data_IF_468181314609
#
_entry.id   IF_468181314609
#
_cell.length_a   1.000
_cell.length_b   1.000
_cell.length_c   1.000
_cell.angle_alpha   90.00
_cell.angle_beta   90.00
_cell.angle_gamma   90.00
#
_symmetry.space_group_name_H-M   'P 1'
#
loop_
_entity.id
_entity.type
_entity.pdbx_description
1 polymer ?
#
# COMPACT_ATOMS: atom_id res chain seq x y z
N UNK A 1 14.00 62.89 -11.20
CA UNK A 1 13.32 63.32 -9.94
C UNK A 1 12.31 61.86 -9.64
N UNK A 2 13.27 61.42 -8.60
CA UNK A 2 13.01 59.43 -8.33
C UNK A 2 11.86 59.98 -7.42
N UNK A 3 11.19 58.73 -7.89
CA UNK A 3 9.67 58.93 -6.72
C UNK A 3 9.85 58.57 -5.62
N UNK A 4 8.87 58.77 -4.60
CA UNK A 4 9.14 58.46 -3.06
C UNK A 4 9.22 56.70 -2.89
N UNK A 5 8.60 56.23 -3.78
CA UNK A 5 8.28 54.87 -4.17
C UNK A 5 10.07 53.74 -4.57
N UNK A 6 10.97 54.83 -5.31
CA UNK A 6 11.90 54.22 -5.56
C UNK A 6 12.80 54.39 -4.16
N UNK A 7 12.88 55.51 -3.39
CA UNK A 7 13.66 55.79 -2.78
C UNK A 7 13.10 54.77 -1.51
N UNK A 8 11.68 54.17 -1.39
CA UNK A 8 11.18 53.48 -0.37
C UNK A 8 12.17 51.63 -0.79
N UNK A 9 12.13 51.75 -2.28
CA UNK A 9 12.75 50.58 -2.51
C UNK A 9 14.26 50.68 -2.58
N UNK A 10 14.75 51.72 -2.17
CA UNK A 10 16.20 51.66 -2.24
C UNK A 10 16.65 51.66 -0.70
N UNK A 11 15.93 52.21 0.55
CA UNK A 11 16.11 51.43 1.55
C UNK A 11 15.64 50.28 2.03
N UNK A 12 14.79 49.60 1.21
CA UNK A 12 14.77 48.45 1.35
C UNK A 12 15.81 47.26 0.84
N UNK A 13 16.28 47.75 -0.20
CA UNK A 13 17.03 46.82 -1.10
C UNK A 13 18.37 47.05 -0.11
N UNK A 14 19.23 47.22 0.67
CA UNK A 14 20.34 47.46 1.44
C UNK A 14 20.44 47.40 2.89
N UNK A 15 19.74 46.34 3.29
CA UNK A 15 20.27 45.73 4.58
C UNK A 15 20.31 44.66 4.55
N UNK A 16 21.59 43.76 4.81
CA UNK A 16 21.69 42.81 4.92
C UNK A 16 22.20 42.37 6.14
N UNK A 17 20.81 41.13 6.40
CA UNK A 17 20.77 40.83 7.24
C UNK A 17 21.59 40.06 8.34
N UNK A 18 23.09 40.93 8.77
CA UNK A 18 24.50 40.82 9.13
C UNK A 18 23.97 41.79 10.48
N UNK A 19 23.77 41.34 11.57
CA UNK A 19 24.00 41.65 13.15
C UNK A 19 24.50 43.19 13.35
N UNK A 20 23.32 44.08 12.88
CA UNK A 20 23.62 45.80 13.38
C UNK A 20 22.45 45.17 14.68
N UNK A 21 22.87 44.82 15.83
CA UNK A 21 22.22 45.27 16.74
C UNK A 21 21.41 46.43 16.90
N UNK A 22 20.39 46.91 16.73
CA UNK A 22 19.76 48.17 17.10
C UNK A 22 20.00 48.84 18.58
N UNK A 23 20.64 49.96 18.69
CA UNK A 23 21.63 50.43 19.66
C UNK A 23 19.86 50.14 20.42
N UNK A 24 20.40 49.26 21.46
CA UNK A 24 19.51 49.51 21.95
C UNK A 24 19.26 50.25 23.73
N UNK A 25 17.95 50.53 23.81
CA UNK A 25 17.99 51.42 24.63
C UNK A 25 18.28 50.78 26.08
N UNK A 26 18.90 51.89 27.38
CA UNK A 26 18.95 51.43 28.66
C UNK A 26 17.47 50.69 29.68
N UNK A 27 16.46 50.51 29.28
CA UNK A 27 15.63 50.47 29.72
C UNK A 27 15.32 49.08 28.85
N UNK A 28 15.43 48.89 27.19
CA UNK A 28 15.66 47.39 26.48
C UNK A 28 17.11 46.51 27.49
N UNK A 29 17.93 47.08 27.66
CA UNK A 29 18.79 46.12 28.41
C UNK A 29 18.54 45.76 30.20
N UNK A 30 18.18 46.65 30.59
CA UNK A 30 17.01 45.79 31.81
C UNK A 30 16.21 45.08 32.10
N UNK A 31 15.33 45.24 30.92
CA UNK A 31 14.24 44.09 30.23
C UNK A 31 14.86 42.96 29.85
N UNK A 32 16.27 42.97 29.15
CA UNK A 32 16.63 41.83 29.09
C UNK A 32 17.36 41.01 30.04
N UNK A 33 18.21 41.69 30.98
CA UNK A 33 18.97 41.22 31.93
C UNK A 33 17.75 40.44 32.77
N UNK A 34 16.78 41.12 33.16
CA UNK A 34 15.63 40.25 33.78
C UNK A 34 15.16 38.98 33.00
N UNK A 35 14.83 39.45 32.15
CA UNK A 35 14.40 37.94 31.05
C UNK A 35 15.21 36.88 30.97
N UNK A 36 16.72 37.22 31.09
CA UNK A 36 17.41 36.12 31.23
C UNK A 36 17.47 35.66 32.49
N UNK A 37 17.40 36.44 34.02
CA UNK A 37 17.49 35.53 35.30
C UNK A 37 16.22 34.91 35.58
N UNK A 38 15.18 35.07 34.49
CA UNK A 38 14.00 34.87 34.76
C UNK A 38 14.21 33.32 33.97
N UNK A 39 14.77 33.22 32.79
CA UNK A 39 15.26 32.22 32.22
C UNK A 39 15.98 31.16 32.95
N UNK A 40 16.85 31.38 33.71
CA UNK A 40 18.10 31.12 34.26
C UNK A 40 17.07 30.38 35.28
N UNK A 41 16.36 31.04 36.42
CA UNK A 41 15.52 30.72 37.45
C UNK A 41 14.24 29.48 36.85
N UNK A 42 13.66 29.42 36.32
CA UNK A 42 12.97 28.70 35.84
C UNK A 42 13.96 26.99 34.94
N UNK A 43 14.82 27.22 34.12
CA UNK A 43 15.56 26.30 34.30
C UNK A 43 15.69 25.80 35.70
N UNK A 44 16.22 26.51 36.55
CA UNK A 44 16.60 25.98 37.80
C UNK A 44 15.86 24.91 38.06
N UNK A 45 14.40 25.45 37.91
CA UNK A 45 13.26 24.87 38.69
C UNK A 45 12.75 23.54 37.93
N UNK A 46 13.33 23.55 36.61
CA UNK A 46 13.19 22.20 35.94
C UNK A 46 14.52 21.62 35.89
N UNK A 47 14.85 21.42 35.99
CA UNK A 47 16.53 20.86 36.63
C UNK A 47 16.03 20.05 37.96
N UNK A 48 15.41 21.08 39.33
CA UNK A 48 15.17 20.61 40.35
C UNK A 48 13.66 19.63 40.18
N UNK A 49 13.00 19.93 39.38
CA UNK A 49 11.92 18.69 39.23
C UNK A 49 12.23 17.23 38.56
N UNK A 50 13.03 17.65 37.90
CA UNK A 50 13.37 16.21 36.78
C UNK A 50 14.51 15.83 37.99
N UNK A 51 15.40 16.50 38.37
CA UNK A 51 16.02 15.46 39.74
C UNK A 51 14.94 15.11 40.67
N UNK A 52 13.96 15.63 41.04
CA UNK A 52 13.14 14.80 42.23
C UNK A 52 12.00 14.20 41.27
N UNK A 53 11.67 13.51 39.94
CA UNK A 53 10.95 12.78 39.62
C UNK A 53 12.15 11.46 39.63
N UNK A 54 13.20 11.68 39.02
CA UNK A 54 14.46 11.07 38.99
C UNK A 54 14.33 9.89 40.04
N UNK A 55 14.51 11.10 41.29
CA UNK A 55 14.60 10.17 42.71
C UNK A 55 13.33 9.71 43.21
N UNK A 56 12.21 9.62 42.67
CA UNK A 56 10.64 9.14 42.81
C UNK A 56 11.25 7.89 42.26
N UNK A 57 11.55 7.83 40.91
CA UNK A 57 11.40 7.12 40.04
C UNK A 57 12.64 5.54 40.91
N UNK A 58 13.75 6.23 40.92
CA UNK A 58 14.68 5.29 41.27
C UNK A 58 13.78 4.54 42.77
N UNK A 59 13.27 5.39 43.85
CA UNK A 59 12.91 4.72 44.82
C UNK A 59 11.96 3.80 44.80
N UNK A 60 10.99 3.66 43.70
CA UNK A 60 9.25 3.43 43.36
C UNK A 60 9.08 2.98 42.42
N UNK A 61 10.22 2.68 41.66
CA UNK A 61 9.79 2.33 40.27
C UNK A 61 9.97 2.96 39.43
N UNK A 62 10.01 2.87 37.85
CA UNK A 62 9.64 4.18 36.72
C UNK A 62 8.31 4.67 36.61
N UNK A 63 8.35 5.67 36.17
CA UNK A 63 6.66 6.28 36.56
C UNK A 63 6.34 6.15 34.73
N UNK A 64 5.35 5.26 34.28
CA UNK A 64 5.15 4.84 32.98
C UNK A 64 4.47 6.38 32.39
N UNK A 65 5.68 6.45 31.16
CA UNK A 65 5.40 7.89 30.16
C UNK A 65 3.89 7.91 29.77
N UNK A 66 3.46 6.89 29.78
CA UNK A 66 1.65 6.70 29.19
C UNK A 66 1.29 5.74 29.89
N UNK A 67 -0.16 5.75 30.35
CA UNK A 67 -0.83 4.88 30.93
C UNK A 67 -1.59 4.20 29.74
N UNK A 68 -1.28 2.85 29.39
CA UNK A 68 -1.82 2.09 28.27
C UNK A 68 -3.12 1.78 28.22
N UNK A 69 -4.53 2.41 28.20
CA UNK A 69 -5.67 2.05 28.10
C UNK A 69 -6.18 0.59 28.08
N UNK A 70 -5.30 -0.36 26.72
CA UNK A 70 -5.64 -1.20 26.10
C UNK A 70 -5.23 -2.81 27.23
N UNK A 71 -3.81 -2.54 27.57
CA UNK A 71 -3.33 -3.31 28.29
C UNK A 71 -3.03 -3.89 29.90
N UNK A 72 -3.72 -2.72 30.39
CA UNK A 72 -3.64 -2.78 31.87
C UNK A 72 -2.28 -2.75 32.89
N UNK A 73 -1.26 -3.28 31.90
CA UNK A 73 0.22 -3.47 32.19
C UNK A 73 1.43 -2.01 31.91
N UNK A 74 1.77 -1.64 33.51
CA UNK A 74 2.85 -0.78 33.24
C UNK A 74 4.06 -1.24 32.53
N UNK A 75 4.43 -0.70 31.32
CA UNK A 75 5.73 -1.13 30.57
C UNK A 75 6.68 -0.65 31.25
N UNK A 76 6.81 -1.70 31.80
CA UNK A 76 8.56 -1.72 32.88
C UNK A 76 7.90 -2.72 34.07
N UNK A 77 8.87 -3.94 34.12
CA UNK A 77 8.83 -5.05 35.07
C UNK A 77 9.68 -4.07 36.02
N UNK A 78 9.26 -3.80 37.06
CA UNK A 78 10.00 -3.48 38.06
C UNK A 78 8.81 -3.96 39.69
N UNK A 79 9.56 -4.87 39.90
CA UNK A 79 8.92 -5.56 41.27
C UNK A 79 8.98 -4.54 42.51
N UNK A 80 8.51 -3.35 42.71
CA UNK A 80 8.07 -2.51 43.60
C UNK A 80 7.30 -3.38 44.81
N UNK A 81 7.86 -3.55 46.03
CA UNK A 81 7.34 -3.64 47.27
C UNK A 81 5.54 -3.01 47.03
N UNK A 82 4.40 -3.76 47.16
CA UNK A 82 3.33 -3.12 47.13
C UNK A 82 2.32 -4.19 46.56
N UNK A 83 1.42 -3.72 47.21
CA UNK A 83 -0.17 -4.78 46.53
C UNK A 83 -0.26 -5.39 45.14
N UNK A 84 -0.51 -5.82 43.73
CA UNK A 84 -0.55 -5.61 43.07
C UNK A 84 -1.73 -5.38 43.08
N UNK A 85 -2.02 -3.69 42.61
CA UNK A 85 -3.38 -3.59 41.72
C UNK A 85 -3.74 -3.69 40.86
N UNK A 86 -5.28 -3.96 41.03
CA UNK A 86 -5.78 -4.55 39.56
C UNK A 86 -5.59 -3.72 38.60
N UNK A 87 -6.12 -3.97 37.52
CA UNK A 87 -6.10 -3.04 36.54
C UNK A 87 -7.54 -1.96 36.80
N UNK A 88 -8.13 -1.99 36.79
CA UNK A 88 -9.32 -0.79 37.19
C UNK A 88 -9.28 -0.11 38.50
N UNK A 89 -8.67 -0.68 39.61
CA UNK A 89 -7.58 0.22 40.64
C UNK A 89 -6.96 0.78 40.58
N UNK A 90 -5.73 1.02 39.37
CA UNK A 90 -4.83 1.34 38.48
C UNK A 90 -5.22 3.05 37.64
N UNK A 91 -6.54 2.12 37.14
CA UNK A 91 -6.99 3.43 36.27
C UNK A 91 -7.68 4.46 37.07
N UNK A 92 -8.97 4.13 37.99
CA UNK A 92 -9.67 5.32 38.54
C UNK A 92 -8.64 5.74 39.82
N UNK A 93 -7.33 5.28 40.49
CA UNK A 93 -6.39 5.97 41.10
C UNK A 93 -5.71 6.81 40.30
N UNK A 94 -5.27 6.68 38.63
CA UNK A 94 -4.66 7.83 37.69
C UNK A 94 -5.71 8.96 37.84
N UNK A 95 -7.02 8.27 36.98
CA UNK A 95 -7.82 9.63 37.11
C UNK A 95 -7.82 10.59 38.20
N UNK A 96 -8.43 9.75 39.53
CA UNK A 96 -8.18 10.60 40.61
C UNK A 96 -7.01 11.52 40.83
N UNK A 97 -6.05 10.89 40.64
CA UNK A 97 -4.42 11.59 40.49
C UNK A 97 -4.21 13.26 39.58
N UNK A 98 -5.45 12.84 38.26
CA UNK A 98 -5.26 13.87 37.02
C UNK A 98 -6.14 14.64 37.70
N UNK A 99 -7.28 14.53 38.57
CA UNK A 99 -8.90 15.29 38.47
C UNK A 99 -7.91 16.45 39.94
N UNK A 100 -6.90 15.40 40.41
CA UNK A 100 -6.51 16.58 41.91
C UNK A 100 -5.60 17.38 41.68
N UNK A 101 -4.75 16.90 40.23
CA UNK A 101 -3.54 18.19 39.77
C UNK A 101 -4.04 18.92 39.02
N UNK A 102 -5.42 18.70 38.21
CA UNK A 102 -6.03 19.94 37.23
C UNK A 102 -6.99 20.83 38.27
N UNK A 103 -7.19 20.60 39.81
CA UNK A 103 -7.62 21.33 40.73
C UNK A 103 -6.32 22.74 41.51
N UNK A 104 -5.37 22.19 41.08
CA UNK A 104 -3.64 23.23 41.25
C UNK A 104 -3.18 23.98 40.28
N UNK A 105 -2.92 24.76 39.40
CA UNK A 105 -1.99 25.07 38.84
C UNK A 105 -0.93 25.37 39.65
N UNK A 106 -0.18 24.07 38.60
CA UNK A 106 1.28 23.43 39.40
C UNK A 106 2.32 24.54 39.36
N UNK A 107 2.71 25.80 38.40
CA UNK A 107 3.26 26.81 38.55
C UNK A 107 2.35 28.35 38.54
N UNK A 108 2.87 28.74 39.08
CA UNK A 108 2.71 30.20 39.65
C UNK A 108 3.84 31.21 39.17
N UNK A 109 3.42 32.26 38.13
CA UNK A 109 4.42 32.96 37.58
C UNK A 109 4.37 34.31 38.70
N UNK A 110 5.75 34.76 39.33
CA UNK A 110 6.04 36.10 39.83
C UNK A 110 5.34 37.65 39.56
N UNK A 111 4.36 38.10 40.22
CA UNK A 111 3.96 39.01 39.55
C UNK A 111 4.94 39.86 38.70
N UNK A 112 6.82 40.25 39.22
CA UNK A 112 7.61 40.23 38.03
C UNK A 112 7.70 39.82 36.77
N UNK A 113 7.31 38.31 36.63
CA UNK A 113 7.92 37.66 35.20
C UNK A 113 7.14 38.11 34.37
N UNK A 114 8.25 38.35 32.70
CA UNK A 114 7.53 37.99 31.42
C UNK A 114 7.27 37.42 31.14
N UNK A 115 7.15 36.39 31.28
CA UNK A 115 6.60 35.19 30.38
C UNK A 115 5.34 35.60 29.99
N UNK A 116 4.54 36.50 30.49
CA UNK A 116 3.11 36.67 29.81
C UNK A 116 3.45 37.80 28.22
N UNK A 117 4.18 38.08 28.66
CA UNK A 117 4.77 39.15 27.45
C UNK A 117 5.84 38.58 26.54
N UNK A 118 6.68 37.80 26.97
CA UNK A 118 7.59 36.89 26.07
C UNK A 118 6.63 35.74 25.05
N UNK A 119 5.30 35.04 25.87
CA UNK A 119 4.79 34.66 25.67
C UNK A 119 3.35 34.82 24.06
N UNK A 120 2.90 36.30 24.82
CA UNK A 120 2.48 36.66 23.72
C UNK A 120 3.16 37.32 21.95
N UNK A 121 4.14 37.48 22.67
CA UNK A 121 5.64 38.31 21.46
C UNK A 121 5.72 36.82 20.32
N UNK A 122 6.20 35.47 21.46
CA UNK A 122 6.52 34.46 20.46
C UNK A 122 5.15 34.47 19.45
N UNK A 123 4.07 33.92 20.23
CA UNK A 123 2.99 33.54 19.80
C UNK A 123 2.42 34.67 18.10
N UNK A 124 2.66 35.88 18.72
CA UNK A 124 1.85 36.86 17.43
C UNK A 124 3.53 36.85 16.53
N UNK A 125 4.36 36.87 16.75
CA UNK A 125 5.29 37.14 15.98
C UNK A 125 5.13 35.71 14.68
N UNK A 126 4.90 34.35 15.43
CA UNK A 126 5.12 33.01 15.11
C UNK A 126 3.70 32.85 13.81
N UNK A 127 2.28 33.58 14.39
CA UNK A 127 1.09 33.68 13.96
C UNK A 127 1.58 34.58 12.12
N UNK A 128 2.24 35.91 12.57
CA UNK A 128 2.54 36.37 11.57
C UNK A 128 3.63 36.03 10.21
N UNK A 129 4.24 35.35 10.89
CA UNK A 129 5.25 34.84 9.84
C UNK A 129 4.48 33.26 9.32
N UNK A 130 3.62 32.68 10.07
CA UNK A 130 2.45 31.61 9.56
C UNK A 130 1.64 32.46 8.50
N UNK A 131 1.13 33.51 9.05
CA UNK A 131 0.29 34.39 8.05
C UNK A 131 0.87 34.58 6.93
N UNK A 132 2.15 35.15 6.64
CA UNK A 132 3.34 35.90 5.45
C UNK A 132 3.37 34.35 4.98
N UNK A 133 3.70 33.49 5.49
CA UNK A 133 3.84 31.96 4.85
C UNK A 133 2.97 31.51 3.73
N UNK A 134 1.59 31.78 4.00
CA UNK A 134 0.33 31.14 3.97
C UNK A 134 -0.58 32.20 2.95
N UNK A 135 -0.07 33.47 2.68
CA UNK A 135 -0.07 34.82 2.07
C UNK A 135 0.70 34.62 0.88
N UNK A 136 2.12 33.95 0.78
CA UNK A 136 2.70 33.91 -0.67
C UNK A 136 2.91 32.28 -1.03
N UNK A 137 1.45 31.34 -0.51
CA UNK A 137 1.08 30.23 -1.03
C UNK A 137 0.33 30.63 -1.45
N UNK A 138 -0.86 31.15 -1.11
CA UNK A 138 -1.81 31.42 -2.28
C UNK A 138 -1.72 32.33 -2.80
N UNK A 139 -0.94 33.55 -2.97
CA UNK A 139 -0.81 34.53 -3.83
C UNK A 139 -0.35 32.95 -5.33
N UNK A 140 0.57 32.22 -4.78
CA UNK A 140 1.55 31.56 -6.06
C UNK A 140 0.63 30.48 -6.46
N UNK A 141 -0.34 29.84 -5.56
CA UNK A 141 -1.51 29.06 -6.18
C UNK A 141 -2.66 30.50 -6.86
N UNK A 142 -2.80 31.55 -6.79
CA UNK A 142 -4.33 32.26 -7.12
C UNK A 142 -3.40 32.46 -8.93
N UNK A 143 -1.99 32.74 -8.75
CA UNK A 143 -1.18 32.98 -10.02
C UNK A 143 -1.44 32.05 -11.01
N UNK A 144 -1.28 30.66 -10.77
CA UNK A 144 -1.84 29.25 -11.32
C UNK A 144 -2.85 29.39 -11.76
N UNK A 145 -3.86 29.48 -10.83
CA UNK A 145 -5.35 29.01 -11.43
C UNK A 145 -5.48 30.30 -12.47
N UNK A 146 -5.37 31.82 -12.44
CA UNK A 146 -5.98 32.17 -13.18
C UNK A 146 -4.81 32.27 -14.54
N UNK A 147 -3.94 31.10 -14.66
CA UNK A 147 -3.32 31.03 -15.57
C UNK A 147 -3.74 29.44 -16.72
N UNK A 148 -4.03 28.84 -15.91
CA UNK A 148 -4.86 27.53 -16.13
C UNK A 148 -6.19 28.21 -16.23
N UNK A 149 -6.90 29.21 -16.32
CA UNK A 149 -8.35 29.54 -16.44
C UNK A 149 -8.41 30.46 -17.71
N UNK A 150 -7.07 31.16 -17.82
CA UNK A 150 -6.58 31.76 -19.24
C UNK A 150 -6.33 30.79 -20.61
N UNK A 151 -6.10 29.60 -20.38
CA UNK A 151 -5.71 28.61 -20.75
C UNK A 151 -7.05 27.79 -21.35
N UNK A 152 -7.91 26.98 -20.69
CA UNK A 152 -9.31 26.44 -20.54
C UNK A 152 -10.19 27.18 -21.28
N UNK A 153 -10.21 29.13 -21.08
CA UNK A 153 -11.10 30.38 -21.57
C UNK A 153 -10.84 29.76 -23.34
N UNK A 154 -9.42 29.80 -23.53
CA UNK A 154 -9.15 30.49 -25.08
C UNK A 154 -9.59 28.26 -25.32
N UNK A 155 -8.97 27.21 -25.18
CA UNK A 155 -9.59 26.43 -25.44
C UNK A 155 -11.11 26.47 -26.03
N UNK A 156 -11.71 26.81 -25.17
CA UNK A 156 -13.50 26.75 -24.82
C UNK A 156 -13.47 28.07 -26.56
N UNK A 157 -13.43 29.02 -26.52
CA UNK A 157 -13.26 29.63 -27.08
C UNK A 157 -13.01 29.05 -28.70
N UNK A 158 -11.91 28.35 -28.53
CA UNK A 158 -11.59 27.82 -30.15
C UNK A 158 -12.52 26.36 -30.42
N UNK A 159 -13.08 25.59 -29.19
CA UNK A 159 -14.10 24.78 -28.84
C UNK A 159 -15.24 25.78 -29.82
N UNK A 160 -15.95 26.74 -29.92
CA UNK A 160 -17.04 27.29 -29.97
C UNK A 160 -16.91 27.67 -31.05
N UNK A 161 -15.85 28.00 -31.60
CA UNK A 161 -15.54 28.44 -33.22
C UNK A 161 -15.69 27.24 -34.06
N UNK A 162 -14.98 25.66 -33.19
CA UNK A 162 -15.47 24.60 -33.90
C UNK A 162 -16.27 23.91 -34.35
N UNK A 163 -17.27 24.20 -33.28
CA UNK A 163 -18.96 23.87 -33.21
C UNK A 163 -19.36 24.55 -34.05
N UNK A 164 -19.59 26.18 -34.12
CA UNK A 164 -19.82 27.07 -35.37
C UNK A 164 -19.36 26.40 -36.75
N UNK A 165 -17.93 26.37 -37.12
CA UNK A 165 -17.70 25.62 -38.57
C UNK A 165 -18.19 24.35 -38.50
N UNK A 166 -18.48 23.62 -37.80
CA UNK A 166 -19.29 22.36 -38.07
C UNK A 166 -20.85 22.15 -38.35
N UNK A 167 -21.46 23.24 -37.80
CA UNK A 167 -22.81 23.35 -37.88
C UNK A 167 -22.88 23.95 -39.55
N UNK A 168 -21.78 25.15 -39.63
CA UNK A 168 -21.99 25.58 -41.01
C UNK A 168 -21.76 24.63 -42.00
N UNK A 169 -20.78 23.37 -41.93
CA UNK A 169 -20.55 22.50 -43.14
C UNK A 169 -21.50 21.17 -43.04
N UNK A 170 -22.10 20.95 -42.11
CA UNK A 170 -23.65 20.33 -41.67
C UNK A 170 -24.57 20.89 -42.89
N UNK A 171 -24.98 22.09 -42.68
CA UNK A 171 -25.49 22.84 -42.96
C UNK A 171 -25.24 22.86 -44.55
N UNK A 172 -24.38 23.29 -44.61
CA UNK A 172 -23.38 23.00 -46.67
C UNK A 172 -23.81 21.89 -46.86
N UNK A 173 -23.29 20.81 -46.69
CA UNK A 173 -23.92 19.67 -46.82
C UNK A 173 -24.36 18.08 -46.19
N UNK A 174 -25.90 18.41 -47.05
CA UNK A 174 -26.70 17.87 -45.71
C UNK A 174 -26.46 16.09 -46.42
N UNK A 175 -26.34 15.97 -47.52
CA UNK A 175 -26.45 14.68 -48.09
C UNK A 175 -24.72 13.33 -47.96
N UNK A 176 -23.81 14.41 -47.49
CA UNK A 176 -22.65 13.56 -47.46
C UNK A 176 -22.25 13.58 -45.74
N UNK A 177 -23.77 14.00 -44.80
CA UNK A 177 -23.74 13.73 -43.20
C UNK A 177 -24.56 12.74 -43.02
N UNK A 178 -24.96 12.65 -44.39
CA UNK A 178 -26.30 11.39 -43.94
C UNK A 178 -25.06 10.13 -44.32
N UNK A 179 -24.77 10.09 -45.58
CA UNK A 179 -23.98 9.13 -46.08
C UNK A 179 -22.85 8.48 -44.33
N UNK A 180 -21.89 9.98 -43.49
CA UNK A 180 -21.59 9.54 -42.51
C UNK A 180 -21.80 9.07 -41.60
N UNK A 181 -23.46 9.71 -41.55
CA UNK A 181 -24.32 9.05 -40.19
C UNK A 181 -25.06 7.31 -40.33
N UNK A 182 -24.98 6.89 -41.78
CA UNK A 182 -25.24 5.41 -42.10
C UNK A 182 -23.74 4.44 -41.95
N UNK A 183 -22.57 5.11 -42.28
CA UNK A 183 -21.63 4.16 -41.64
C UNK A 183 -21.49 4.44 -40.93
N UNK A 184 -21.86 5.29 -39.81
CA UNK A 184 -21.57 5.19 -38.19
C UNK A 184 -22.91 4.35 -37.71
N UNK A 185 -23.87 4.07 -37.91
CA UNK A 185 -24.67 3.03 -37.42
C UNK A 185 -24.21 1.52 -37.94
N UNK A 186 -23.80 2.16 -39.17
CA UNK A 186 -23.17 0.40 -39.50
C UNK A 186 -21.78 0.00 -38.51
N UNK A 187 -20.80 0.95 -38.12
CA UNK A 187 -19.78 0.33 -37.64
C UNK A 187 -20.55 -0.10 -36.04
N UNK A 188 -21.63 0.46 -35.11
CA UNK A 188 -22.40 -0.17 -33.96
C UNK A 188 -22.40 -1.46 -33.66
N UNK A 189 -22.93 -1.58 -35.49
CA UNK A 189 -23.69 -3.10 -35.51
C UNK A 189 -22.53 -4.11 -35.71
N UNK A 190 -21.39 -4.05 -36.51
CA UNK A 190 -20.50 -4.76 -36.17
C UNK A 190 -19.68 -4.51 -34.44
N UNK A 191 -19.41 -3.53 -33.92
CA UNK A 191 -18.81 -3.32 -32.09
C UNK A 191 -19.98 -4.85 -31.47
N UNK A 192 -21.62 -4.63 -31.60
CA UNK A 192 -22.36 -5.54 -30.95
C UNK A 192 -22.18 -7.29 -31.64
N UNK A 193 -21.85 -7.58 -32.87
CA UNK A 193 -21.07 -9.02 -33.26
C UNK A 193 -20.08 -9.43 -32.58
N UNK A 194 -19.03 -7.88 -32.51
CA UNK A 194 -17.87 -8.85 -31.79
C UNK A 194 -18.44 -9.26 -30.46
N UNK A 195 -18.76 -8.65 -29.85
CA UNK A 195 -19.49 -8.58 -28.64
C UNK A 195 -20.15 -9.98 -28.09
N UNK A 196 -20.89 -10.26 -29.27
CA UNK A 196 -21.67 -11.35 -29.09
C UNK A 196 -20.81 -13.00 -29.58
N UNK A 197 -19.88 -12.98 -30.52
CA UNK A 197 -19.05 -14.08 -30.74
C UNK A 197 -17.91 -13.65 -29.76
N UNK A 198 -17.41 -12.88 -28.71
CA UNK A 198 -16.62 -13.07 -27.35
C UNK A 198 -17.49 -13.80 -26.55
N UNK A 199 -18.49 -13.49 -26.48
CA UNK A 199 -19.46 -14.23 -25.69
C UNK A 199 -19.78 -15.79 -25.67
N UNK A 200 -19.54 -16.03 -26.86
CA UNK A 200 -19.48 -17.29 -27.53
C UNK A 200 -18.02 -17.89 -27.08
N UNK A 201 -16.99 -17.19 -27.43
CA UNK A 201 -15.68 -17.60 -27.37
C UNK A 201 -15.82 -18.28 -26.13
N UNK A 202 -16.17 -17.33 -24.53
CA UNK A 202 -16.41 -17.70 -23.43
C UNK A 202 -16.85 -18.92 -23.03
N UNK A 203 -18.28 -18.60 -23.21
CA UNK A 203 -18.82 -20.03 -23.09
C UNK A 203 -18.20 -21.19 -23.17
N UNK A 204 -17.77 -21.75 -24.47
CA UNK A 204 -17.16 -22.52 -25.10
C UNK A 204 -15.64 -22.66 -24.26
N UNK A 205 -15.17 -21.94 -24.01
CA UNK A 205 -13.53 -21.93 -22.89
C UNK A 205 -13.88 -22.37 -21.38
N UNK A 206 -15.58 -22.05 -21.33
CA UNK A 206 -15.62 -22.81 -19.89
C UNK A 206 -16.15 -24.32 -20.17
N UNK A 207 -16.93 -24.48 -21.23
CA UNK A 207 -16.99 -26.08 -21.67
C UNK A 207 -15.83 -26.69 -21.65
N UNK A 208 -14.54 -26.04 -22.30
CA UNK A 208 -13.43 -26.98 -22.31
C UNK A 208 -12.71 -27.34 -20.95
N UNK A 209 -12.61 -26.21 -19.93
CA UNK A 209 -11.92 -25.91 -18.85
C UNK A 209 -12.95 -27.61 -17.75
N UNK A 210 -13.91 -27.29 -18.22
CA UNK A 210 -14.91 -28.13 -17.45
C UNK A 210 -15.13 -29.58 -17.77
N UNK A 211 -14.71 -29.66 -18.58
CA UNK A 211 -14.79 -31.22 -19.58
C UNK A 211 -12.85 -31.66 -19.27
N UNK A 212 -11.71 -30.79 -18.97
CA UNK A 212 -10.49 -31.05 -18.65
C UNK A 212 -10.38 -31.43 -17.56
N UNK A 213 -11.51 -30.82 -16.66
CA UNK A 213 -11.42 -30.89 -15.03
C UNK A 213 -11.92 -32.33 -15.00
N UNK A 214 -12.78 -32.51 -15.55
CA UNK A 214 -13.53 -33.76 -15.26
C UNK A 214 -12.65 -35.02 -15.84
N UNK A 215 -12.03 -35.06 -16.58
CA UNK A 215 -10.96 -35.42 -17.21
C UNK A 215 -9.69 -36.11 -16.28
N UNK A 216 -9.04 -34.72 -15.66
CA UNK A 216 -8.44 -35.02 -14.93
C UNK A 216 -8.72 -35.92 -13.37
N UNK A 217 -9.98 -35.85 -13.04
CA UNK A 217 -10.94 -36.38 -11.99
C UNK A 217 -10.73 -37.96 -12.71
N UNK A 218 -11.15 -38.31 -13.27
CA UNK A 218 -11.30 -39.83 -14.19
C UNK A 218 -10.12 -40.22 -14.00
N UNK A 219 -8.97 -39.68 -14.17
CA UNK A 219 -7.92 -40.04 -14.69
C UNK A 219 -7.16 -40.21 -12.89
N UNK A 220 -7.39 -39.40 -11.88
CA UNK A 220 -7.11 -39.34 -10.78
C UNK A 220 -7.67 -40.62 -10.31
N UNK A 221 -8.42 -41.34 -10.36
CA UNK A 221 -9.41 -41.83 -9.63
C UNK A 221 -8.76 -43.35 -10.54
N UNK A 222 -8.92 -43.38 -11.70
CA UNK A 222 -8.08 -44.77 -12.30
C UNK A 222 -7.26 -45.01 -12.30
N UNK A 223 -5.90 -44.45 -11.65
CA UNK A 223 -4.48 -44.37 -10.92
C UNK A 223 -4.72 -44.67 -9.83
N UNK A 224 -5.75 -44.21 -8.83
CA UNK A 224 -6.01 -44.82 -7.82
C UNK A 224 -6.63 -46.11 -7.46
N UNK A 225 -7.35 -46.66 -8.06
CA UNK A 225 -7.77 -47.45 -8.25
C UNK A 225 -6.47 -48.71 -8.88
N UNK A 226 -6.00 -48.23 -10.04
CA UNK A 226 -4.67 -49.38 -10.34
C UNK A 226 -3.89 -49.49 -9.00
N UNK A 227 -3.73 -48.17 -8.38
CA UNK A 227 -2.88 -48.56 -7.43
C UNK A 227 -3.14 -49.27 -6.27
N UNK A 228 -4.54 -49.62 -6.11
CA UNK A 228 -4.75 -50.19 -4.89
C UNK A 228 -5.38 -51.68 -5.44
N UNK A 229 -5.34 -51.89 -6.94
CA UNK A 229 -5.49 -53.43 -7.32
C UNK A 229 -4.26 -54.22 -7.72
N UNK A 230 -2.82 -53.12 -7.40
CA UNK A 230 -1.72 -53.89 -7.54
C UNK A 230 -1.59 -54.05 -5.72
N UNK A 231 -1.39 -55.40 -5.63
CA UNK A 231 -1.20 -55.95 -4.37
C UNK A 231 0.07 -55.79 -4.48
N UNK A 232 0.71 -54.80 -3.29
CA UNK A 232 1.96 -54.35 -3.10
C UNK A 232 2.72 -55.23 -2.15
N UNK A 233 3.05 -57.03 -2.79
CA UNK A 233 3.75 -57.67 -2.22
C UNK A 233 4.80 -57.23 -0.87
N UNK A 234 5.08 -56.05 -0.70
CA UNK A 234 5.83 -56.12 0.85
C UNK A 234 4.93 -54.78 1.04
N UNK A 235 3.83 -55.11 1.66
CA UNK A 235 2.92 -53.76 2.59
C UNK A 235 3.21 -53.46 3.90
N UNK A 236 4.27 -53.55 4.35
CA UNK A 236 4.99 -53.40 5.53
C UNK A 236 5.52 -51.90 5.72
N UNK A 237 6.29 -51.49 4.87
CA UNK A 237 7.17 -50.41 4.76
C UNK A 237 6.37 -49.23 4.00
N UNK A 238 5.48 -48.32 3.83
CA UNK A 238 4.79 -47.32 2.93
C UNK A 238 3.98 -46.30 3.47
N UNK A 239 4.74 -45.52 4.11
CA UNK A 239 3.53 -44.30 4.91
C UNK A 239 2.57 -43.95 3.81
N UNK A 240 1.48 -43.14 3.98
CA UNK A 240 0.64 -42.26 3.39
C UNK A 240 1.36 -41.37 2.74
N UNK A 241 2.34 -40.83 2.74
CA UNK A 241 3.32 -39.57 2.13
C UNK A 241 4.16 -40.10 1.58
N UNK A 242 4.34 -41.46 1.29
CA UNK A 242 5.13 -42.11 -0.32
C UNK A 242 4.23 -42.84 -1.34
N UNK A 243 2.71 -43.21 -0.55
CA UNK A 243 2.02 -43.17 -1.40
C UNK A 243 1.38 -41.88 -2.00
N UNK A 244 1.35 -40.94 -1.56
CA UNK A 244 0.65 -39.32 -2.11
C UNK A 244 1.92 -39.12 -3.12
N UNK A 245 3.01 -39.47 -3.08
CA UNK A 245 4.15 -39.12 -3.79
C UNK A 245 3.62 -40.10 -5.03
N UNK A 246 3.61 -41.21 -4.93
CA UNK A 246 3.54 -42.40 -6.16
C UNK A 246 2.27 -41.83 -6.94
N UNK A 247 1.33 -41.50 -6.57
CA UNK A 247 0.31 -40.91 -6.95
C UNK A 247 0.26 -40.21 -7.76
N UNK A 248 1.07 -39.02 -7.46
CA UNK A 248 1.13 -37.71 -8.09
C UNK A 248 2.51 -37.72 -9.25
N UNK A 249 2.85 -37.98 -9.27
CA UNK A 249 4.12 -38.68 -9.90
C UNK A 249 3.56 -39.43 -11.09
N UNK A 250 2.59 -40.54 -11.08
CA UNK A 250 2.10 -41.15 -11.87
C UNK A 250 1.47 -39.94 -12.88
N UNK A 251 0.65 -39.28 -11.54
CA UNK A 251 -0.38 -37.96 -12.71
C UNK A 251 0.72 -37.21 -13.31
N UNK A 252 1.64 -36.70 -12.96
CA UNK A 252 2.41 -35.67 -13.81
C UNK A 252 2.93 -36.64 -14.87
N UNK A 253 3.29 -37.80 -14.75
CA UNK A 253 4.12 -38.14 -16.20
C UNK A 253 2.80 -38.81 -17.08
N UNK A 254 1.40 -39.02 -16.65
CA UNK A 254 0.62 -39.15 -18.05
C UNK A 254 0.28 -37.34 -18.32
N UNK A 255 0.60 -36.26 -17.50
CA UNK A 255 0.24 -34.86 -18.32
C UNK A 255 1.61 -34.52 -19.04
N UNK A 256 2.31 -34.75 -18.44
CA UNK A 256 3.60 -34.81 -19.67
C UNK A 256 3.68 -35.75 -21.23
N UNK A 257 3.13 -37.17 -20.95
CA UNK A 257 2.49 -37.63 -22.21
C UNK A 257 1.69 -36.51 -22.83
N UNK A 258 0.21 -36.33 -22.28
CA UNK A 258 -0.34 -35.95 -22.79
C UNK A 258 -0.13 -34.37 -23.49
N UNK A 259 0.81 -33.55 -22.64
CA UNK A 259 1.17 -32.20 -23.47
C UNK A 259 2.29 -32.25 -24.20
N UNK A 260 2.79 -33.47 -24.80
CA UNK A 260 3.63 -33.87 -25.80
C UNK A 260 3.27 -33.80 -27.09
N UNK A 261 1.73 -34.87 -26.82
CA UNK A 261 0.94 -34.59 -27.88
C UNK A 261 0.43 -33.14 -28.61
N UNK A 262 -0.40 -32.28 -27.21
CA UNK A 262 -0.60 -31.08 -27.70
C UNK A 262 0.56 -30.21 -28.56
N UNK A 263 1.73 -30.37 -28.20
CA UNK A 263 3.01 -29.36 -28.40
C UNK A 263 3.28 -30.17 -29.95
N UNK A 264 2.56 -31.35 -30.70
CA UNK A 264 2.91 -31.89 -32.06
C UNK A 264 4.49 -32.33 -31.71
N UNK A 265 5.13 -32.69 -30.87
CA UNK A 265 6.71 -33.12 -31.05
C UNK A 265 6.15 -34.55 -30.83
N UNK A 266 6.44 -35.40 -31.75
CA UNK A 266 6.46 -36.78 -31.62
C UNK A 266 7.99 -36.99 -30.53
N UNK A 267 7.67 -37.08 -29.52
CA UNK A 267 8.93 -37.46 -28.45
C UNK A 267 8.76 -38.16 -27.75
N UNK A 268 9.56 -39.76 -27.45
CA UNK A 268 9.28 -40.71 -26.85
C UNK A 268 10.34 -40.26 -25.41
N UNK A 269 8.99 -40.94 -24.15
CA UNK A 269 9.60 -40.24 -22.79
C UNK A 269 10.27 -41.50 -22.31
N UNK A 270 11.78 -40.86 -21.71
CA UNK A 270 12.19 -42.02 -21.32
C UNK A 270 11.92 -42.54 -19.28
N UNK A 271 11.64 -43.89 -19.23
CA UNK A 271 10.79 -44.12 -18.36
C UNK A 271 12.39 -45.18 -17.56
N UNK A 272 12.26 -44.47 -16.26
CA UNK A 272 13.84 -45.50 -15.46
C UNK A 272 12.65 -46.91 -14.86
N UNK A 273 13.94 -47.91 -14.63
CA UNK A 273 13.44 -48.94 -13.91
C UNK A 273 13.19 -49.33 -12.58
N UNK A 274 12.38 -49.28 -11.73
CA UNK A 274 11.98 -49.66 -10.51
C UNK A 274 11.41 -48.70 -10.26
N UNK A 275 10.78 -47.85 -11.23
CA UNK A 275 10.10 -46.48 -10.52
C UNK A 275 8.79 -46.99 -11.22
N UNK A 276 7.49 -46.45 -10.19
CA UNK A 276 5.89 -45.83 -10.07
C UNK A 276 5.73 -46.24 -11.68
N UNK A 277 6.30 -45.32 -12.52
CA UNK A 277 6.41 -44.61 -13.88
C UNK A 277 6.21 -46.21 -14.71
N UNK A 278 7.33 -47.11 -14.60
CA UNK A 278 7.47 -48.03 -14.95
C UNK A 278 6.49 -49.25 -15.28
N UNK A 279 5.74 -49.16 -13.83
CA UNK A 279 4.81 -50.13 -13.70
C UNK A 279 3.64 -49.83 -14.51
N UNK A 280 3.35 -48.73 -14.29
CA UNK A 280 1.64 -48.02 -14.65
C UNK A 280 2.09 -47.82 -16.50
N UNK A 281 3.25 -47.47 -16.39
CA UNK A 281 3.63 -47.59 -18.43
C UNK A 281 3.43 -49.41 -18.89
N UNK A 282 3.86 -50.77 -17.83
CA UNK A 282 3.88 -51.61 -18.23
C UNK A 282 2.31 -51.90 -18.53
N UNK A 283 1.24 -51.62 -17.32
CA UNK A 283 0.07 -51.73 -17.56
C UNK A 283 -0.28 -51.08 -18.62
N UNK A 284 -0.35 -49.95 -19.03
CA UNK A 284 -0.83 -48.77 -20.65
C UNK A 284 -0.39 -49.89 -21.34
N UNK A 285 0.90 -50.34 -21.64
CA UNK A 285 1.32 -51.10 -23.16
C UNK A 285 0.55 -52.73 -22.91
N UNK A 286 0.51 -52.91 -22.10
CA UNK A 286 -0.29 -54.75 -21.98
C UNK A 286 -2.24 -53.89 -22.62
N UNK A 287 -2.05 -52.76 -22.19
CA UNK A 287 -4.02 -52.42 -22.69
C UNK A 287 -3.61 -51.88 -24.09
N UNK A 288 -2.73 -51.84 -24.72
CA UNK A 288 -2.55 -51.14 -26.03
C UNK A 288 -2.59 -49.80 -26.59
N UNK A 289 -2.74 -48.62 -25.05
CA UNK A 289 -2.33 -47.52 -24.97
C UNK A 289 -1.66 -46.55 -25.01
N UNK A 290 0.27 -47.62 -24.81
CA UNK A 290 1.48 -46.96 -24.93
C UNK A 290 2.00 -47.63 -25.82
N UNK A 291 2.92 -46.94 -26.75
CA UNK A 291 4.16 -47.51 -27.74
C UNK A 291 5.39 -47.94 -26.83
N UNK A 292 5.47 -48.90 -27.02
CA UNK A 292 7.50 -49.46 -26.58
C UNK A 292 8.58 -49.33 -27.30
N UNK A 293 9.34 -48.59 -26.83
CA UNK A 293 10.84 -48.75 -27.63
C UNK A 293 11.81 -49.31 -26.68
N UNK A 294 12.52 -50.43 -26.85
CA UNK A 294 13.26 -50.60 -25.89
C UNK A 294 15.02 -50.78 -26.66
N UNK A 295 15.52 -49.12 -26.39
CA UNK A 295 17.26 -49.05 -26.96
C UNK A 295 17.96 -49.08 -25.58
N UNK A 296 18.04 -49.66 -24.42
CA UNK A 296 18.74 -49.52 -23.47
C UNK A 296 18.55 -49.14 -22.33
N UNK A 297 17.16 -48.18 -22.48
CA UNK A 297 16.43 -47.47 -21.39
C UNK A 297 15.14 -47.61 -21.92
N UNK A 298 13.96 -48.38 -21.12
CA UNK A 298 12.69 -48.56 -21.92
C UNK A 298 11.71 -47.32 -22.19
N UNK A 299 11.48 -46.93 -23.28
CA UNK A 299 10.74 -45.57 -23.79
C UNK A 299 9.90 -45.67 -24.38
N UNK A 300 8.73 -44.62 -23.83
CA UNK A 300 7.39 -44.85 -24.14
C UNK A 300 6.61 -43.91 -24.76
N UNK A 301 5.74 -44.20 -25.36
CA UNK A 301 4.72 -42.96 -26.24
C UNK A 301 3.31 -43.36 -26.15
N UNK A 302 2.79 -42.44 -26.01
CA UNK A 302 1.34 -42.21 -26.21
C UNK A 302 0.80 -42.89 -27.29
N UNK A 303 -0.07 -43.95 -28.08
CA UNK A 303 -0.61 -44.49 -29.11
C UNK A 303 -1.11 -43.15 -29.53
N UNK A 304 -1.25 -42.51 -31.00
CA UNK A 304 -1.85 -41.37 -31.44
C UNK A 304 -2.99 -42.26 -31.82
N UNK A 305 -4.19 -41.51 -30.93
CA UNK A 305 -5.92 -41.99 -31.20
C UNK A 305 -6.46 -40.83 -32.28
N UNK A 306 -5.88 -39.73 -32.76
CA UNK A 306 -6.52 -38.92 -33.71
C UNK A 306 -5.96 -39.03 -34.65
N UNK A 307 -5.62 -39.63 -35.51
CA UNK A 307 -6.22 -39.88 -37.05
C UNK A 307 -7.62 -40.41 -37.50
N UNK A 308 -8.13 -38.96 -37.47
CA UNK A 308 -9.52 -39.41 -38.55
C UNK A 308 -9.49 -37.77 -38.44
#
# INVERSE_FOLDING_TARGET
MDTKEQKLRLLLKRLPAALLEVPRSASQEVYRRKLAADIARTKKFIEQANNAIEQLQEKHGLCPDSYNETTGSLAGETEALGEIWGLETSKMAHLLAHYEVYKQMPYQPMKNDLIGIATALTLTLDAVSQQALASDYLQHQNEQKTEELAELKAILADYTLANVLIKERVAKHPLRMAEMQEKLDGCTSYEAEIDAKLSQVQTLSEMAKSREEKMHQNLQRVVLKMHAMMDWGNAHLMDEDTFKKSVSLSVTFLKTLIANISDGKEKWISVHPGTVEERLAEIMVRHDVLLLRNNGVPEVRLRNYGRG
#
